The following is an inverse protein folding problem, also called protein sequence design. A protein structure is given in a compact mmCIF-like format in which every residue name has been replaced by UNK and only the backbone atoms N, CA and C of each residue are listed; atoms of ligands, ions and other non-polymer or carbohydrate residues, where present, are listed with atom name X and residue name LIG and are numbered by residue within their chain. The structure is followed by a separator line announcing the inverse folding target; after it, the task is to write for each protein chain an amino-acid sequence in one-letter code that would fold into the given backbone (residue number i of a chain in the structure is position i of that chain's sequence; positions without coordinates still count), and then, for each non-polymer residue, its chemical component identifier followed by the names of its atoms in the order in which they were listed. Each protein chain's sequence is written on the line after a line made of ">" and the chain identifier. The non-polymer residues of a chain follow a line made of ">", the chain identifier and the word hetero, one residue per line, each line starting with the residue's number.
data_IF_368799934330
#
_entry.id   IF_368799934330
#
_cell.length_a   1.000
_cell.length_b   1.000
_cell.length_c   1.000
_cell.angle_alpha   90.00
_cell.angle_beta   90.00
_cell.angle_gamma   90.00
#
_symmetry.space_group_name_H-M   'P 1'
#
loop_
_entity.id
_entity.type
_entity.pdbx_description
1 polymer ?
#
# COMPACT_ATOMS: atom_id res chain seq x y z
N UNK A 1 -0.77 3.58 16.54
CA UNK A 1 -0.12 2.32 16.55
C UNK A 1 -0.93 1.25 17.47
N UNK A 2 -1.02 0.03 16.92
CA UNK A 2 -1.49 -0.70 18.23
C UNK A 2 -0.61 -1.33 19.30
N UNK A 3 0.37 -2.11 18.55
CA UNK A 3 1.44 -2.78 19.13
C UNK A 3 3.02 -2.62 18.85
N UNK A 4 3.41 -3.08 19.37
CA UNK A 4 5.36 -2.70 19.34
C UNK A 4 5.78 -4.07 19.80
N UNK A 5 6.79 -4.90 18.97
CA UNK A 5 7.12 -6.29 19.75
C UNK A 5 9.17 -5.65 18.98
N UNK A 6 9.80 -5.67 20.15
CA UNK A 6 11.15 -5.41 19.54
C UNK A 6 12.06 -6.36 19.91
N UNK A 7 12.51 -6.68 19.02
CA UNK A 7 13.88 -7.85 19.40
C UNK A 7 15.13 -6.76 18.60
N UNK A 8 16.11 -7.89 18.89
CA UNK A 8 18.15 -6.84 18.80
C UNK A 8 17.76 -6.48 17.16
N UNK A 9 17.59 -7.32 16.55
CA UNK A 9 17.79 -6.79 15.16
C UNK A 9 16.96 -6.32 14.20
N UNK A 10 15.13 -6.69 14.81
CA UNK A 10 14.02 -6.40 14.04
C UNK A 10 13.05 -6.19 15.24
N UNK A 11 12.31 -5.71 14.37
CA UNK A 11 10.88 -4.89 15.42
C UNK A 11 9.31 -5.31 14.55
N UNK A 12 8.23 -6.11 14.95
CA UNK A 12 7.18 -5.66 14.49
C UNK A 12 5.92 -4.90 15.40
N UNK A 13 5.57 -4.12 13.89
CA UNK A 13 4.65 -3.02 14.61
C UNK A 13 3.45 -3.62 13.78
N UNK A 14 2.21 -3.38 14.82
CA UNK A 14 1.12 -3.13 14.17
C UNK A 14 0.13 -1.56 14.30
N UNK A 15 -0.30 -1.49 13.18
CA UNK A 15 -0.76 -0.14 12.70
C UNK A 15 -1.99 -0.62 12.91
N UNK A 16 -2.68 0.46 13.01
CA UNK A 16 -4.65 0.67 12.86
C UNK A 16 -4.18 2.02 11.88
N UNK A 17 -5.36 2.71 10.99
CA UNK A 17 -5.65 3.34 10.06
C UNK A 17 -7.42 3.26 10.29
N UNK A 18 -7.74 4.80 10.93
CA UNK A 18 -9.24 4.59 10.97
C UNK A 18 -9.72 5.79 9.86
N UNK A 19 -10.19 4.64 8.83
CA UNK A 19 -10.78 5.63 7.71
C UNK A 19 -12.23 6.01 8.25
N UNK A 20 -12.90 7.24 8.26
CA UNK A 20 -14.50 7.96 8.75
C UNK A 20 -14.82 7.70 7.02
N UNK A 21 -16.16 6.90 7.29
CA UNK A 21 -16.98 7.07 6.10
C UNK A 21 -17.34 7.76 5.91
N UNK A 22 -17.41 8.63 4.68
CA UNK A 22 -18.02 9.90 3.76
C UNK A 22 -19.63 9.70 3.93
N UNK A 23 -19.88 8.84 3.87
CA UNK A 23 -21.26 8.28 3.46
C UNK A 23 -22.39 8.12 4.79
N UNK A 24 -21.76 7.42 5.44
CA UNK A 24 -22.14 7.25 6.75
C UNK A 24 -20.96 7.27 8.12
N UNK A 25 -21.28 8.44 8.95
CA UNK A 25 -20.53 9.01 10.03
C UNK A 25 -20.27 7.72 11.08
N UNK A 26 -21.35 7.04 11.46
CA UNK A 26 -21.36 6.32 12.12
C UNK A 26 -20.73 4.55 12.28
N UNK A 27 -20.42 4.38 11.29
CA UNK A 27 -19.44 3.39 10.59
C UNK A 27 -17.99 4.34 10.45
N UNK A 28 -16.77 3.76 11.83
CA UNK A 28 -15.62 3.93 11.55
C UNK A 28 -14.99 2.55 10.58
N UNK A 29 -14.24 2.45 9.42
CA UNK A 29 -13.30 1.63 9.17
C UNK A 29 -12.21 1.42 9.76
N UNK A 30 -11.81 0.50 10.33
CA UNK A 30 -10.35 0.16 11.08
C UNK A 30 -9.47 -1.13 10.39
N UNK A 31 -8.61 -0.31 9.74
CA UNK A 31 -7.65 -0.89 8.70
C UNK A 31 -6.60 -1.79 9.54
N UNK A 32 -5.88 -2.76 9.74
CA UNK A 32 -4.71 -3.03 10.46
C UNK A 32 -3.58 -3.21 9.69
N UNK A 33 -2.73 -2.67 9.62
CA UNK A 33 -0.95 -3.25 9.10
C UNK A 33 -0.17 -3.87 9.88
N UNK A 34 0.31 -5.01 9.44
CA UNK A 34 1.44 -5.19 10.11
C UNK A 34 2.82 -4.79 9.37
N UNK A 35 3.89 -4.15 10.20
CA UNK A 35 5.49 -3.72 9.65
C UNK A 35 6.64 -4.41 10.15
N UNK A 36 7.11 -5.02 9.33
CA UNK A 36 8.39 -5.77 9.89
C UNK A 36 9.29 -5.25 9.69
N UNK A 37 9.87 -4.65 10.44
CA UNK A 37 11.08 -3.58 10.45
C UNK A 37 12.19 -4.48 10.81
N UNK A 38 13.60 -4.51 9.91
CA UNK A 38 14.95 -4.64 10.38
C UNK A 38 15.78 -3.77 10.33
N UNK A 39 16.06 -3.73 11.48
CA UNK A 39 17.63 -2.98 12.25
C UNK A 39 18.80 -3.48 11.11
N UNK A 40 19.91 -2.19 11.14
CA UNK A 40 21.28 -2.21 10.11
C UNK A 40 21.81 -2.48 10.91
N UNK A 41 23.41 -3.22 10.63
CA UNK A 41 23.59 -2.56 9.37
C UNK A 41 23.44 -3.08 7.90
N UNK A 42 22.99 -4.21 8.19
CA UNK A 42 22.82 -5.09 7.42
C UNK A 42 21.16 -5.78 7.59
N UNK A 43 20.04 -6.20 7.25
CA UNK A 43 18.81 -6.61 7.31
C UNK A 43 19.12 -8.31 6.97
N UNK A 44 18.43 -8.79 7.77
CA UNK A 44 18.61 -10.33 7.03
C UNK A 44 18.13 -10.69 5.51
N UNK A 45 16.37 -10.00 5.54
CA UNK A 45 15.94 -9.94 4.64
C UNK A 45 16.96 -9.56 3.52
N UNK A 46 17.57 -8.68 3.21
CA UNK A 46 18.47 -8.23 2.37
C UNK A 46 19.47 -9.59 2.23
N UNK A 47 20.72 -9.72 3.27
CA UNK A 47 20.89 -10.97 2.71
C UNK A 47 20.87 -12.13 1.96
N UNK A 48 19.34 -12.64 2.60
CA UNK A 48 18.39 -13.57 1.37
C UNK A 48 18.42 -13.39 0.06
N UNK A 49 18.56 -11.77 0.13
CA UNK A 49 17.83 -11.11 -1.53
C UNK A 49 19.44 -11.04 -2.14
N UNK A 50 20.37 -11.27 -1.43
CA UNK A 50 21.98 -10.86 -2.31
C UNK A 50 22.12 -9.46 -2.70
N UNK A 51 21.15 -8.64 -1.70
CA UNK A 51 21.14 -7.03 -2.17
C UNK A 51 22.13 -6.43 -0.21
N UNK A 52 23.32 -6.48 -0.68
CA UNK A 52 24.46 -6.06 0.31
C UNK A 52 24.47 -4.25 0.81
N UNK A 53 23.56 -3.89 0.10
CA UNK A 53 23.37 -2.21 0.27
C UNK A 53 22.88 -2.23 1.58
N UNK A 54 24.16 -1.59 2.93
CA UNK A 54 23.41 -1.39 4.22
C UNK A 54 22.39 -0.24 4.11
N UNK A 55 21.89 -0.56 5.39
CA UNK A 55 20.82 0.65 5.42
C UNK A 55 20.31 0.67 7.29
N UNK A 56 19.56 1.78 7.90
CA UNK A 56 19.67 1.77 9.09
C UNK A 56 18.73 0.87 9.49
N UNK A 57 17.68 1.25 8.34
CA UNK A 57 16.50 0.26 8.82
C UNK A 57 15.81 0.10 7.37
N UNK A 58 14.91 -1.35 7.84
CA UNK A 58 14.15 -2.09 6.53
C UNK A 58 12.75 -2.16 6.90
N UNK A 59 11.70 -1.14 6.42
CA UNK A 59 10.26 -1.87 6.70
C UNK A 59 9.73 -2.43 6.00
N UNK A 60 8.70 -3.61 6.31
CA UNK A 60 8.28 -4.09 5.05
C UNK A 60 6.54 -4.25 5.88
N UNK A 61 5.94 -3.17 5.16
CA UNK A 61 4.34 -3.01 5.33
C UNK A 61 3.39 -4.24 4.48
N UNK A 62 2.36 -4.62 4.71
CA UNK A 62 1.25 -4.90 4.56
C UNK A 62 -0.16 -4.79 5.15
N UNK A 63 -1.24 -5.16 4.55
CA UNK A 63 -2.58 -5.10 5.34
C UNK A 63 -2.94 -6.40 5.89
N UNK A 64 -3.39 -6.50 7.10
CA UNK A 64 -3.97 -7.79 7.23
C UNK A 64 -5.06 -7.75 7.43
N UNK A 65 -5.36 -9.24 7.41
CA UNK A 65 -7.22 -9.56 7.20
C UNK A 65 -7.79 -9.06 8.69
N UNK A 66 -8.62 -7.64 8.17
CA UNK A 66 -9.81 -7.47 9.38
C UNK A 66 -11.04 -7.77 8.72
N UNK A 67 -11.90 -7.59 9.67
CA UNK A 67 -13.26 -7.77 8.98
C UNK A 67 -13.57 -5.73 8.42
N UNK A 68 -12.96 -5.31 8.35
CA UNK A 68 -13.09 -3.67 7.87
C UNK A 68 -12.32 -4.50 6.03
N UNK A 69 -11.28 -4.84 6.33
CA UNK A 69 -10.69 -5.42 5.53
C UNK A 69 -10.86 -6.55 4.52
N UNK A 70 -12.16 -7.31 4.61
CA UNK A 70 -12.79 -8.27 4.15
C UNK A 70 -13.18 -8.48 2.66
N UNK A 71 -13.51 -7.56 2.72
CA UNK A 71 -14.06 -6.70 1.47
C UNK A 71 -13.11 -6.58 0.33
N UNK A 72 -11.54 -5.59 0.69
CA UNK A 72 -10.96 -5.56 -0.20
C UNK A 72 -10.02 -6.95 -0.12
N UNK A 73 -9.92 -8.05 0.44
CA UNK A 73 -9.65 -9.41 0.10
C UNK A 73 -10.54 -10.15 -0.57
N UNK A 74 -11.30 -10.05 -0.63
CA UNK A 74 -12.35 -10.80 -1.17
C UNK A 74 -12.22 -9.53 -3.05
N UNK A 75 -12.33 -9.07 -3.00
CA UNK A 75 -12.20 -8.31 -4.51
C UNK A 75 -10.69 -8.31 -5.08
N UNK A 76 -10.02 -8.13 -4.36
CA UNK A 76 -8.17 -8.80 -4.50
C UNK A 76 -8.42 -10.71 -4.72
N UNK A 77 -9.21 -11.24 -4.38
CA UNK A 77 -8.99 -12.42 -5.10
C UNK A 77 -8.40 -13.54 -3.57
N UNK A 78 -8.27 -12.76 -2.49
CA UNK A 78 -8.12 -13.14 -0.94
C UNK A 78 -6.42 -12.93 -1.20
N UNK A 79 -5.63 -12.28 -2.18
CA UNK A 79 -4.48 -12.10 -2.05
C UNK A 79 -4.23 -10.94 -0.93
N UNK A 80 -2.96 -10.05 -0.62
CA UNK A 80 -2.81 -9.57 0.31
C UNK A 80 -2.89 -7.83 -0.55
N UNK A 81 -4.32 -6.66 -0.66
CA UNK A 81 -4.53 -5.78 -1.18
C UNK A 81 -3.73 -4.38 -1.40
N UNK A 82 -2.90 -4.59 -0.29
CA UNK A 82 -1.76 -3.60 -0.16
C UNK A 82 -0.63 -4.07 0.47
N UNK A 83 0.43 -3.52 0.03
CA UNK A 83 1.69 -4.08 0.81
C UNK A 83 2.74 -2.96 0.00
N UNK A 84 3.95 -2.46 1.14
CA UNK A 84 5.02 -2.04 0.56
C UNK A 84 6.11 -2.19 1.72
N UNK A 85 7.32 -1.86 0.96
CA UNK A 85 8.40 -1.59 1.64
C UNK A 85 9.14 0.06 1.51
N UNK A 86 9.81 0.11 2.73
CA UNK A 86 10.51 1.66 2.88
C UNK A 86 11.75 1.45 3.92
N UNK A 87 12.81 1.98 3.37
CA UNK A 87 14.49 1.37 3.91
C UNK A 87 14.65 2.98 3.74
N UNK A 88 15.45 3.14 5.08
CA UNK A 88 16.56 4.77 5.58
C UNK A 88 18.20 4.36 5.35
N UNK A 89 18.43 5.01 4.44
CA UNK A 89 20.00 4.63 4.46
C UNK A 89 20.63 5.79 5.93
N UNK A 90 22.17 5.04 5.37
CA UNK A 90 23.05 5.57 6.41
C UNK A 90 23.30 7.13 6.21
N UNK A 91 22.71 7.96 4.51
CA UNK A 91 22.88 9.43 4.44
C UNK A 91 21.36 9.77 4.90
N UNK A 92 20.00 8.92 5.38
CA UNK A 92 19.45 9.50 6.01
C UNK A 92 18.41 9.52 4.37
N UNK A 93 18.64 9.65 3.75
CA UNK A 93 17.68 9.26 2.35
C UNK A 93 16.66 7.80 2.41
N UNK A 94 15.63 8.07 1.87
CA UNK A 94 14.26 7.36 2.90
C UNK A 94 14.24 6.69 0.92
N UNK A 95 14.36 4.81 0.57
CA UNK A 95 13.73 4.88 -1.06
C UNK A 95 12.76 3.51 -0.39
N UNK A 96 11.14 3.98 -1.13
CA UNK A 96 10.35 3.11 -0.89
C UNK A 96 9.48 2.40 -2.01
N UNK A 97 8.35 1.38 -1.88
CA UNK A 97 7.29 0.86 -2.75
C UNK A 97 6.19 0.87 -2.05
N UNK A 98 5.00 1.33 -2.83
CA UNK A 98 3.78 0.65 -2.35
C UNK A 98 3.18 -0.16 -3.75
N UNK A 99 2.50 -1.18 -3.52
CA UNK A 99 1.67 -1.68 -4.36
C UNK A 99 0.19 -2.38 -3.76
N UNK A 100 -0.48 -1.56 -5.13
CA UNK A 100 -2.07 -2.33 -4.37
C UNK A 100 -2.23 -3.52 -5.50
N UNK A 101 -2.58 -4.70 -5.24
CA UNK A 101 -3.23 -5.87 -5.77
C UNK A 101 -3.85 -4.97 -6.81
N UNK A 102 -4.64 -5.77 -7.93
CA UNK A 102 -5.94 -5.73 -8.99
C UNK A 102 -7.18 -5.92 -8.11
N UNK A 103 -8.33 -5.08 -7.74
CA UNK A 103 -9.57 -5.21 -7.19
C UNK A 103 -10.79 -5.39 -8.33
N UNK A 104 -11.60 -6.11 -8.07
CA UNK A 104 -12.53 -6.55 -9.00
C UNK A 104 -13.81 -7.45 -8.34
N UNK A 105 -15.12 -6.15 -8.15
CA UNK A 105 -16.37 -6.37 -7.70
C UNK A 105 -17.07 -6.16 -9.08
N UNK A 106 -17.93 -7.82 -8.73
CA UNK A 106 -19.67 -7.66 -9.32
C UNK A 106 -20.59 -7.17 -8.74
N UNK A 107 -21.53 -6.96 -8.66
CA UNK A 107 -22.85 -6.90 -7.84
C UNK A 107 -24.30 -6.12 -8.49
N UNK A 108 -25.06 -6.54 -8.58
CA UNK A 108 -26.24 -6.48 -9.05
C UNK A 108 -26.92 -4.96 -10.12
N UNK A 109 -25.86 -4.22 -8.45
CA UNK A 109 -25.72 -2.39 -9.36
C UNK A 109 -24.89 -2.28 -10.49
N UNK A 110 -23.69 -3.09 -10.68
CA UNK A 110 -22.77 -2.30 -11.54
C UNK A 110 -21.64 -3.40 -11.22
N UNK A 111 -20.57 -3.17 -11.99
CA UNK A 111 -18.70 -3.78 -12.00
C UNK A 111 -18.46 -2.94 -11.48
N UNK A 112 -16.93 -3.29 -10.93
CA UNK A 112 -16.37 -2.29 -10.78
C UNK A 112 -14.51 -3.21 -11.12
N UNK A 113 -13.66 -2.61 -11.50
CA UNK A 113 -12.57 -3.27 -11.83
C UNK A 113 -11.23 -2.00 -11.90
N UNK A 114 -10.65 -2.42 -11.10
CA UNK A 114 -8.90 -1.91 -10.57
C UNK A 114 -7.91 -2.60 -11.03
N UNK A 115 -7.03 -2.16 -11.50
CA UNK A 115 -6.10 -3.28 -12.21
C UNK A 115 -4.86 -3.26 -11.27
N UNK A 116 -4.90 -2.47 -10.33
CA UNK A 116 -3.73 -2.32 -9.28
C UNK A 116 -3.12 -0.84 -9.54
N UNK A 117 -1.95 -0.75 -8.38
CA UNK A 117 -1.29 0.71 -7.91
C UNK A 117 -0.03 0.07 -8.03
N UNK A 118 1.40 0.56 -8.36
CA UNK A 118 2.98 0.75 -8.40
C UNK A 118 2.94 1.93 -8.03
N UNK A 119 3.84 1.94 -7.08
CA UNK A 119 3.99 3.61 -6.64
C UNK A 119 5.57 3.07 -6.12
N UNK A 120 6.54 3.59 -6.73
CA UNK A 120 8.06 4.12 -6.01
C UNK A 120 8.05 5.43 -5.49
N UNK A 121 9.07 5.64 -4.47
CA UNK A 121 8.97 6.62 -3.77
C UNK A 121 10.81 6.86 -3.67
N UNK A 122 11.29 8.39 -3.52
CA UNK A 122 12.61 8.48 -2.85
C UNK A 122 12.47 9.79 -2.26
N UNK A 123 13.19 9.91 -1.16
CA UNK A 123 13.18 11.12 -0.48
C UNK A 123 14.79 11.10 -0.01
N UNK A 124 15.03 12.30 -0.15
CA UNK A 124 16.30 12.95 0.80
C UNK A 124 16.58 13.24 1.92
N UNK A 125 17.78 13.40 2.34
CA UNK A 125 18.11 13.44 4.03
C UNK A 125 17.07 14.31 4.77
N UNK A 126 16.97 15.51 3.88
CA UNK A 126 15.93 16.86 4.52
C UNK A 126 14.98 17.38 3.95
N UNK A 127 14.21 16.32 2.99
CA UNK A 127 13.64 16.22 2.43
C UNK A 127 13.31 17.83 1.47
N UNK A 128 14.02 17.77 0.63
CA UNK A 128 14.39 18.63 0.29
C UNK A 128 14.36 18.50 -1.69
N UNK A 129 14.22 16.90 -1.86
CA UNK A 129 13.90 16.46 -2.95
C UNK A 129 13.03 15.04 -2.70
N UNK A 130 11.95 15.05 -3.83
CA UNK A 130 11.37 13.96 -3.14
C UNK A 130 11.08 13.95 -4.50
N UNK A 131 10.74 12.26 -4.78
CA UNK A 131 10.36 11.97 -6.22
C UNK A 131 9.18 10.60 -6.07
N UNK A 132 8.30 10.73 -6.70
CA UNK A 132 7.59 9.85 -6.69
C UNK A 132 6.89 9.24 -8.25
N UNK A 133 7.16 8.19 -8.71
CA UNK A 133 6.62 7.94 -9.74
C UNK A 133 5.48 6.31 -9.70
N UNK A 134 4.30 6.57 -9.87
CA UNK A 134 3.35 5.46 -9.92
C UNK A 134 2.70 5.47 -11.10
N UNK A 135 2.15 3.84 -11.30
CA UNK A 135 1.54 3.46 -12.90
C UNK A 135 -0.01 2.80 -12.17
N UNK A 136 -0.59 3.21 -13.01
CA UNK A 136 -2.06 2.15 -13.07
C UNK A 136 -2.51 2.07 -14.16
N UNK A 137 -2.73 0.51 -15.05
CA UNK A 137 -2.92 0.76 -16.05
C UNK A 137 -4.67 0.20 -16.46
N UNK A 138 -5.50 0.65 -14.97
CA UNK A 138 -6.76 0.54 -15.17
C UNK A 138 -7.88 0.49 -14.13
N UNK A 139 -8.68 1.29 -14.63
CA UNK A 139 -9.75 1.49 -13.32
C UNK A 139 -10.91 2.02 -14.32
N UNK A 140 -12.03 0.84 -14.02
CA UNK A 140 -13.23 0.95 -14.55
C UNK A 140 -14.54 0.62 -13.82
N UNK A 141 -15.53 1.40 -13.97
CA UNK A 141 -16.24 1.68 -13.11
C UNK A 141 -18.02 1.73 -14.05
N UNK A 142 -18.74 0.76 -13.70
CA UNK A 142 -19.91 0.09 -14.70
C UNK A 142 -21.11 0.11 -13.89
N UNK A 143 -21.94 1.13 -13.58
CA UNK A 143 -23.08 1.35 -12.81
C UNK A 143 -24.69 1.35 -13.70
N UNK A 144 -24.97 0.36 -13.02
CA UNK A 144 -26.52 0.31 -13.82
C UNK A 144 -27.66 1.36 -12.91
N UNK A 145 -28.23 2.45 -13.84
CA UNK A 145 -28.76 3.30 -13.35
C UNK A 145 -30.07 3.51 -13.53
N UNK A 146 -31.25 3.90 -13.25
CA UNK A 146 -32.59 3.55 -13.63
C UNK A 146 -32.87 4.66 -15.31
N UNK A 147 -31.94 5.24 -15.17
CA UNK A 147 -31.93 6.18 -16.24
C UNK A 147 -31.34 5.77 -17.78
N UNK A 148 -30.51 4.90 -17.35
CA UNK A 148 -29.27 4.02 -18.40
C UNK A 148 -28.25 3.61 -17.82
N UNK A 149 -27.26 2.43 -18.62
CA UNK A 149 -25.95 2.40 -17.99
C UNK A 149 -25.31 2.93 -17.96
N UNK A 150 -24.20 3.78 -17.04
CA UNK A 150 -23.18 4.64 -17.15
C UNK A 150 -21.86 3.48 -16.90
N UNK A 151 -21.02 4.06 -17.62
CA UNK A 151 -19.29 3.39 -17.85
C UNK A 151 -18.53 4.40 -17.56
N UNK A 152 -17.68 4.05 -16.83
CA UNK A 152 -16.55 4.89 -16.76
C UNK A 152 -15.64 4.64 -16.53
N UNK A 153 -14.35 4.87 -17.63
CA UNK A 153 -13.03 3.50 -17.62
C UNK A 153 -11.78 4.96 -18.01
N UNK A 154 -10.83 4.26 -17.48
CA UNK A 154 -9.87 5.73 -16.99
C UNK A 154 -8.31 4.36 -17.25
N UNK A 155 -8.03 4.74 -18.67
CA UNK A 155 -6.44 3.64 -19.19
C UNK A 155 -5.52 4.37 -18.69
N UNK A 156 -4.44 3.16 -18.40
CA UNK A 156 -2.70 4.17 -18.22
C UNK A 156 -2.20 5.58 -17.49
N UNK A 157 -2.97 5.68 -16.76
CA UNK A 157 -2.27 6.46 -15.58
C UNK A 157 -1.13 6.62 -14.87
N UNK A 158 -0.21 7.12 -15.11
CA UNK A 158 0.93 7.88 -14.67
C UNK A 158 0.97 8.97 -14.04
N UNK A 159 2.38 8.62 -13.35
CA UNK A 159 2.15 10.07 -12.60
C UNK A 159 4.11 10.34 -12.05
N UNK A 160 4.34 10.67 -12.77
CA UNK A 160 5.87 10.95 -11.92
C UNK A 160 5.99 13.17 -11.58
N UNK A 161 6.44 12.55 -10.52
CA UNK A 161 6.73 13.96 -9.37
C UNK A 161 8.39 15.01 -10.27
N UNK A 162 8.85 14.37 -10.51
CA UNK A 162 10.15 14.82 -11.48
C UNK A 162 11.15 15.67 -10.64
N UNK A 163 11.62 14.78 -9.34
CA UNK A 163 12.00 15.91 -8.14
C UNK A 163 13.43 16.23 -8.58
#
# INVERSE_FOLDING_TARGET
>A
MVSLDKHFFSSTAHYSVDIQNLADSTQNSQFLLVDQIEHGPIPLSRLKTLNLLPVMALSNFQLEKSPSSEKWFAMSKDVTPLKGQASIGYNRATKGWLQMAPLEMTDVDGTFKFSGLDLKTDLSADAEKYSAVGNMDNLQLNVASPDGPVNVEIKGMTFDTGG
#
